data_IF_843023761087
#
_entry.id   IF_843023761087
#
_cell.length_a   1.000
_cell.length_b   1.000
_cell.length_c   1.000
_cell.angle_alpha   90.00
_cell.angle_beta   90.00
_cell.angle_gamma   90.00
#
_symmetry.space_group_name_H-M   'P 1'
#
loop_
_entity.id
_entity.type
_entity.pdbx_description
1 polymer ?
#
# COMPACT_ATOMS: atom_id res chain seq x y z
N UNK A 1 -0.72 39.68 42.38
CA UNK A 1 -1.70 39.46 41.18
C UNK A 1 -1.02 38.64 39.72
N UNK A 2 -0.48 39.81 39.21
CA UNK A 2 0.32 39.36 38.03
C UNK A 2 0.98 37.84 37.99
N UNK A 3 1.81 37.52 38.89
CA UNK A 3 2.22 35.87 39.15
C UNK A 3 1.06 34.63 39.33
N UNK A 4 0.21 35.62 39.75
CA UNK A 4 -1.14 34.57 40.40
C UNK A 4 -1.59 33.99 38.48
N UNK A 5 -1.50 35.02 37.75
CA UNK A 5 -2.62 34.87 36.90
C UNK A 5 -1.73 34.34 35.37
N UNK A 6 -0.61 34.59 35.77
CA UNK A 6 0.84 33.83 34.38
C UNK A 6 1.01 31.74 35.17
N UNK A 7 0.25 31.70 36.91
CA UNK A 7 0.35 30.20 36.91
C UNK A 7 -0.42 29.84 36.48
N UNK A 8 -1.76 30.32 36.51
CA UNK A 8 -3.13 29.61 35.92
C UNK A 8 -3.06 29.63 34.23
N UNK A 9 -2.05 30.63 33.84
CA UNK A 9 -1.97 30.30 32.56
C UNK A 9 -1.08 29.19 32.15
N UNK A 10 -0.18 28.76 32.42
CA UNK A 10 0.81 28.23 33.01
C UNK A 10 0.33 26.29 32.90
N UNK A 11 -0.71 26.39 34.22
CA UNK A 11 -1.20 25.26 34.51
C UNK A 11 -1.98 24.91 33.02
N UNK A 12 -3.17 26.05 32.61
CA UNK A 12 -3.93 25.23 31.62
C UNK A 12 -3.58 24.94 30.35
N UNK A 13 -2.15 25.70 29.84
CA UNK A 13 -1.60 25.21 28.68
C UNK A 13 -0.61 23.73 29.18
N UNK A 14 -0.29 23.57 30.11
CA UNK A 14 0.32 22.18 30.36
C UNK A 14 -0.79 21.05 30.23
N UNK A 15 -2.12 21.77 30.74
CA UNK A 15 -3.05 20.45 30.50
C UNK A 15 -3.37 20.56 28.94
N UNK A 16 -3.22 21.52 28.17
CA UNK A 16 -3.41 21.36 26.93
C UNK A 16 -2.30 20.62 25.86
N UNK A 17 -1.41 20.40 26.12
CA UNK A 17 -0.11 19.84 26.04
C UNK A 17 -0.17 18.58 26.22
N UNK A 18 -0.73 18.37 27.59
CA UNK A 18 -0.99 16.48 28.18
C UNK A 18 -1.58 16.10 27.21
N UNK A 19 -2.92 16.63 26.43
CA UNK A 19 -4.02 15.97 25.49
C UNK A 19 -3.15 16.22 24.03
N UNK A 20 -2.90 16.90 23.63
CA UNK A 20 -1.90 17.20 22.03
C UNK A 20 -1.34 15.95 22.00
N UNK A 21 -0.14 16.20 22.87
CA UNK A 21 0.50 15.05 22.66
C UNK A 21 0.16 13.87 21.94
N UNK A 22 -0.26 13.13 23.26
CA UNK A 22 -0.80 11.66 22.99
C UNK A 22 -1.81 11.68 21.55
N UNK A 23 -2.24 12.53 21.18
CA UNK A 23 -3.50 13.10 19.68
C UNK A 23 -2.49 13.00 18.86
N UNK A 24 -1.41 13.72 18.79
CA UNK A 24 -1.03 13.89 17.64
C UNK A 24 0.04 13.04 17.37
N UNK A 25 0.38 12.01 18.66
CA UNK A 25 1.02 10.76 18.04
C UNK A 25 0.40 9.84 17.80
N UNK A 26 -0.82 9.56 18.10
CA UNK A 26 -1.86 8.78 17.39
C UNK A 26 -2.52 9.36 16.28
N UNK A 27 -2.41 10.46 16.05
CA UNK A 27 -2.48 10.47 14.38
C UNK A 27 -1.69 10.33 13.13
N UNK A 28 -0.34 10.72 13.90
CA UNK A 28 0.73 10.16 13.38
C UNK A 28 0.84 8.27 12.95
N UNK A 29 0.67 7.43 14.24
CA UNK A 29 0.85 6.26 13.79
C UNK A 29 -0.80 5.91 12.66
N UNK A 30 -1.87 6.66 13.13
CA UNK A 30 -2.95 6.31 12.06
C UNK A 30 -2.56 6.17 10.24
N UNK A 31 -2.54 7.89 10.54
CA UNK A 31 -1.94 8.08 9.08
C UNK A 31 -0.98 6.81 8.28
N UNK A 32 0.16 6.53 9.03
CA UNK A 32 1.44 5.54 8.61
C UNK A 32 0.29 4.25 7.89
N UNK A 33 -0.92 3.73 9.21
CA UNK A 33 -1.54 2.47 8.87
C UNK A 33 -2.42 2.25 8.08
N UNK A 34 -2.81 4.15 7.50
CA UNK A 34 -3.43 3.96 6.06
C UNK A 34 -2.76 4.19 4.83
N UNK A 35 -1.63 4.54 5.02
CA UNK A 35 -0.80 4.80 4.15
C UNK A 35 -0.44 3.29 3.45
N UNK A 36 0.01 2.39 4.56
CA UNK A 36 0.46 0.86 3.94
C UNK A 36 -0.50 -0.01 3.25
N UNK A 37 -1.95 0.60 4.37
CA UNK A 37 -2.90 0.02 3.84
C UNK A 37 -3.61 0.19 2.22
N UNK A 38 -3.28 1.59 1.41
CA UNK A 38 -3.67 1.99 0.33
C UNK A 38 -2.38 1.73 -0.68
N UNK A 39 -1.79 1.39 -0.29
CA UNK A 39 -0.52 0.78 -1.02
C UNK A 39 -0.47 -0.69 -0.90
N UNK A 40 -0.91 -1.60 -0.21
CA UNK A 40 -1.45 -2.83 -0.30
C UNK A 40 -2.66 -3.07 -1.17
N UNK A 41 -3.63 -2.27 -0.99
CA UNK A 41 -4.83 -1.99 -1.82
C UNK A 41 -4.30 -2.27 -3.18
N UNK A 42 -3.35 -0.72 -4.06
CA UNK A 42 -2.96 -0.49 -5.17
C UNK A 42 -2.17 -1.93 -5.82
N UNK A 43 -1.27 -2.82 -5.08
CA UNK A 43 -0.57 -3.38 -5.58
C UNK A 43 -1.66 -4.63 -5.77
N UNK A 44 -2.42 -5.12 -4.73
CA UNK A 44 -3.53 -6.04 -4.58
C UNK A 44 -4.18 -5.79 -6.05
N UNK A 45 -4.84 -4.97 -6.65
CA UNK A 45 -5.73 -4.57 -7.08
C UNK A 45 -4.90 -4.25 -9.06
N UNK A 46 -3.26 -4.29 -8.32
CA UNK A 46 -2.51 -4.25 -10.20
C UNK A 46 -2.12 -5.15 -10.45
N UNK A 47 -2.02 -6.40 -9.30
CA UNK A 47 -1.47 -7.98 -9.42
C UNK A 47 -3.06 -8.71 -10.20
N UNK A 48 -3.98 -8.42 -9.90
CA UNK A 48 -5.54 -8.70 -10.01
C UNK A 48 -5.59 -8.23 -11.33
N UNK A 49 -5.85 -7.08 -11.80
CA UNK A 49 -6.13 -6.57 -13.45
C UNK A 49 -5.05 -7.14 -14.12
N UNK A 50 -3.90 -7.19 -13.35
CA UNK A 50 -2.68 -8.41 -14.97
C UNK A 50 -3.06 -9.56 -14.93
N UNK A 51 -3.76 -10.28 -13.76
CA UNK A 51 -4.00 -11.43 -13.87
C UNK A 51 -5.48 -11.84 -14.61
N UNK A 52 -6.24 -10.94 -14.42
CA UNK A 52 -7.36 -10.77 -15.09
C UNK A 52 -7.30 -10.56 -17.03
N UNK A 53 -6.46 -9.81 -17.38
CA UNK A 53 -5.89 -9.31 -18.18
C UNK A 53 -5.55 -10.72 -19.10
N UNK A 54 -4.39 -11.17 -18.30
CA UNK A 54 -3.72 -12.66 -18.96
C UNK A 54 -4.75 -13.51 -19.23
N UNK A 55 -5.71 -13.94 -18.48
CA UNK A 55 -7.27 -14.74 -18.57
C UNK A 55 -8.09 -14.39 -19.25
N UNK A 56 -8.16 -13.21 -20.17
CA UNK A 56 -9.47 -12.31 -20.92
C UNK A 56 -8.83 -12.75 -21.96
N UNK A 57 -7.04 -12.75 -22.47
CA UNK A 57 -6.29 -12.52 -23.59
C UNK A 57 -6.40 -14.37 -23.62
N UNK A 58 -5.77 -14.84 -23.50
CA UNK A 58 -6.55 -16.68 -23.34
C UNK A 58 -7.52 -17.46 -23.74
N UNK A 59 -8.68 -16.64 -22.77
CA UNK A 59 -9.81 -17.21 -23.02
C UNK A 59 -10.52 -16.69 -24.50
N UNK A 60 -10.42 -15.55 -25.27
CA UNK A 60 -10.54 -14.96 -26.94
C UNK A 60 -9.31 -15.57 -27.62
N UNK A 61 -7.99 -16.32 -27.99
CA UNK A 61 -7.54 -16.84 -28.06
C UNK A 61 -6.67 -16.18 -29.21
N UNK A 62 -5.62 -16.60 -29.82
CA UNK A 62 -5.03 -15.80 -31.34
C UNK A 62 -5.68 -15.56 -31.77
N UNK A 63 -5.39 -14.00 -32.36
CA UNK A 63 -4.50 -13.69 -32.04
C UNK A 63 -4.19 -12.01 -30.93
N UNK A 64 -5.37 -12.18 -29.96
CA UNK A 64 -6.02 -11.04 -29.23
C UNK A 64 -4.95 -10.74 -28.32
N UNK A 65 -4.91 -9.27 -27.68
CA UNK A 65 -3.68 -8.48 -27.66
C UNK A 65 -4.43 -6.91 -27.11
N UNK A 66 -3.98 -7.19 -25.88
CA UNK A 66 -4.30 -6.06 -24.18
C UNK A 66 -3.28 -5.37 -23.70
N UNK A 67 -3.35 -4.14 -24.12
CA UNK A 67 -2.48 -3.19 -23.52
C UNK A 67 -3.07 -2.50 -22.41
N UNK A 68 -2.91 -2.58 -20.90
CA UNK A 68 -3.01 -2.37 -19.72
C UNK A 68 -2.49 -1.21 -19.48
N UNK A 69 -2.87 -0.34 -18.23
CA UNK A 69 -1.85 0.61 -17.50
C UNK A 69 -2.31 0.39 -16.20
N UNK A 70 -1.31 -0.22 -15.68
CA UNK A 70 -1.03 -0.48 -13.98
C UNK A 70 0.09 0.70 -13.29
N UNK A 71 -0.49 0.50 -11.80
CA UNK A 71 0.36 1.79 -11.25
C UNK A 71 1.26 0.84 -10.27
N UNK A 72 2.14 1.15 -10.17
CA UNK A 72 3.13 0.00 -9.09
C UNK A 72 3.82 1.23 -7.99
N UNK A 73 3.23 0.54 -6.84
CA UNK A 73 3.58 1.56 -5.79
C UNK A 73 5.03 1.19 -5.36
N UNK A 74 5.62 2.55 -4.40
CA UNK A 74 6.86 2.48 -4.34
C UNK A 74 7.48 1.53 -3.24
N UNK A 75 6.65 0.71 -2.72
CA UNK A 75 7.23 -0.32 -1.47
C UNK A 75 7.33 -1.62 -2.22
N UNK A 76 6.73 -1.72 -3.59
CA UNK A 76 6.74 -3.32 -4.38
C UNK A 76 8.52 -3.95 -4.54
N UNK A 77 9.02 -4.62 -3.61
CA UNK A 77 10.70 -5.09 -3.72
C UNK A 77 11.13 -5.89 -4.86
N UNK A 78 9.58 -6.81 -5.14
CA UNK A 78 10.40 -7.14 -6.29
C UNK A 78 8.91 -8.27 -7.05
N UNK A 79 8.77 -8.03 -8.39
CA UNK A 79 8.10 -9.05 -9.38
C UNK A 79 8.59 -9.84 -10.06
N UNK A 80 7.41 -11.30 -9.48
CA UNK A 80 8.38 -12.25 -10.69
C UNK A 80 7.01 -13.15 -11.02
N UNK A 81 7.65 -13.53 -12.27
CA UNK A 81 6.02 -14.57 -12.86
C UNK A 81 6.57 -15.77 -13.55
N UNK A 82 6.31 -16.71 -12.32
CA UNK A 82 6.26 -17.99 -12.30
C UNK A 82 5.37 -18.58 -12.51
N UNK A 83 5.70 -19.94 -14.04
CA UNK A 83 4.84 -20.31 -14.76
C UNK A 83 3.26 -19.59 -14.99
N UNK A 84 2.17 -20.24 -13.89
CA UNK A 84 0.61 -19.66 -13.84
C UNK A 84 0.48 -18.61 -12.73
N UNK A 85 1.50 -18.26 -12.03
CA UNK A 85 1.80 -17.27 -10.89
C UNK A 85 2.08 -16.07 -10.82
N UNK A 86 1.38 -15.36 -10.81
CA UNK A 86 1.89 -13.51 -10.63
C UNK A 86 2.32 -13.87 -9.12
N UNK A 87 3.52 -12.89 -9.07
CA UNK A 87 3.82 -12.72 -7.24
C UNK A 87 5.29 -11.65 -7.42
N UNK A 88 4.04 -10.73 -6.13
CA UNK A 88 4.11 -9.09 -5.93
C UNK A 88 4.73 -9.43 -4.18
N UNK A 89 5.88 -8.91 -4.31
CA UNK A 89 6.77 -8.89 -2.98
C UNK A 89 6.38 -7.48 -2.69
N UNK A 90 5.61 -7.29 -1.46
CA UNK A 90 5.07 -5.56 -1.05
C UNK A 90 6.16 -5.42 0.61
N UNK A 91 7.11 -4.41 0.97
CA UNK A 91 7.49 -4.23 2.08
C UNK A 91 6.25 -3.39 3.11
N UNK A 92 5.79 -4.09 4.16
CA UNK A 92 5.58 -3.34 5.18
C UNK A 92 5.89 -2.62 6.39
N UNK A 93 5.39 -1.97 7.36
CA UNK A 93 6.40 -1.85 8.05
C UNK A 93 6.35 -3.23 8.96
N UNK A 94 5.65 -4.30 8.88
CA UNK A 94 5.99 -5.56 9.86
C UNK A 94 6.72 -6.19 9.10
N UNK A 95 6.90 -6.60 8.22
CA UNK A 95 7.22 -7.61 7.51
C UNK A 95 7.20 -7.62 5.91
N UNK A 96 7.49 -8.32 4.84
CA UNK A 96 7.52 -8.55 3.65
C UNK A 96 5.86 -9.15 3.31
N UNK A 97 4.80 -8.57 2.64
CA UNK A 97 3.68 -9.05 2.38
C UNK A 97 3.72 -9.63 0.69
N UNK A 98 3.90 -11.00 0.71
CA UNK A 98 3.41 -11.59 -0.80
C UNK A 98 2.11 -11.34 -0.95
N UNK A 99 1.69 -10.86 -2.35
CA UNK A 99 0.35 -10.73 -3.10
C UNK A 99 0.59 -11.37 -4.33
N UNK A 100 0.00 -12.39 -4.63
CA UNK A 100 -0.23 -13.23 -5.59
C UNK A 100 -1.34 -13.68 -6.29
N UNK A 101 -1.75 -13.61 -7.94
CA UNK A 101 -2.86 -14.16 -8.43
C UNK A 101 -2.02 -15.74 -10.12
N UNK A 102 -3.26 -16.37 -9.99
CA UNK A 102 -2.81 -17.35 -10.38
C UNK A 102 -4.15 -17.68 -11.90
N UNK A 103 -3.43 -17.14 -12.69
CA UNK A 103 -3.49 -16.64 -14.24
C UNK A 103 -3.84 -18.42 -14.96
N UNK A 104 -4.99 -18.71 -15.14
CA UNK A 104 -5.08 -19.83 -16.61
C UNK A 104 -4.05 -20.42 -17.28
N UNK A 105 -2.94 -19.37 -18.14
CA UNK A 105 -2.36 -19.12 -19.12
C UNK A 105 -0.46 -19.47 -18.58
N UNK A 106 0.60 -19.97 -18.88
CA UNK A 106 1.74 -19.51 -18.91
C UNK A 106 1.58 -18.28 -19.20
N UNK A 107 2.45 -17.38 -17.69
CA UNK A 107 2.85 -15.63 -17.56
C UNK A 107 4.36 -16.15 -17.93
N UNK A 108 4.76 -15.37 -19.04
CA UNK A 108 6.10 -14.63 -18.58
C UNK A 108 6.55 -13.16 -19.27
N UNK A 109 7.98 -13.23 -18.61
CA UNK A 109 8.13 -11.32 -18.68
C UNK A 109 8.58 -10.86 -17.49
N UNK A 110 9.12 -9.59 -17.78
CA UNK A 110 9.55 -8.95 -16.61
C UNK A 110 8.67 -7.48 -16.61
N UNK A 111 8.59 -6.40 -15.83
CA UNK A 111 8.45 -5.60 -15.63
C UNK A 111 9.36 -4.65 -15.03
N UNK A 112 9.68 -3.56 -15.77
CA UNK A 112 10.83 -2.24 -15.34
C UNK A 112 10.15 -2.22 -14.11
N UNK A 113 11.43 -1.60 -13.07
CA UNK A 113 11.48 -0.87 -11.34
C UNK A 113 11.42 0.21 -11.92
#
# INVERSE_FOLDING_TARGET
MKLQIATEYLIIVSFTLMVLIPYILYIYSASQQYQEQSFLTIASESVKKIGEACDWIYLQGEPAKLTIKITIPRNVVNISFLNKTILWRVKTSADISDIYYNCLANVSGYLPK
#
